data_IF_604758571773
#
_entry.id   IF_604758571773
#
_cell.length_a   1.000
_cell.length_b   1.000
_cell.length_c   1.000
_cell.angle_alpha   90.00
_cell.angle_beta   90.00
_cell.angle_gamma   90.00
#
_symmetry.space_group_name_H-M   'P 1'
#
loop_
_entity.id
_entity.type
_entity.pdbx_description
1 polymer ?
#
# COMPACT_ATOMS: atom_id res chain seq x y z
N UNK A 1 -59.67 34.99 -17.07
CA UNK A 1 -60.97 34.53 -17.28
C UNK A 1 -60.74 33.82 -15.80
N UNK A 2 -61.10 33.87 -14.80
CA UNK A 2 -61.73 33.80 -13.32
C UNK A 2 -60.46 31.95 -12.80
N UNK A 3 -59.70 32.12 -11.91
CA UNK A 3 -60.03 32.63 -10.64
C UNK A 3 -60.54 31.34 -10.18
N UNK A 4 -59.37 30.51 -9.12
CA UNK A 4 -59.15 30.25 -7.76
C UNK A 4 -60.09 29.11 -7.24
N UNK A 5 -58.98 28.44 -6.56
CA UNK A 5 -58.69 28.19 -5.43
C UNK A 5 -57.77 27.51 -4.52
N UNK A 6 -56.52 28.08 -4.41
CA UNK A 6 -56.13 28.25 -2.90
C UNK A 6 -57.25 28.06 -1.89
N UNK A 7 -56.85 26.86 -0.83
CA UNK A 7 -57.10 26.75 0.63
C UNK A 7 -56.49 25.64 1.32
N UNK A 8 -55.09 26.78 2.11
CA UNK A 8 -54.20 25.85 2.67
C UNK A 8 -54.33 25.25 4.21
N UNK A 9 -53.74 25.04 5.32
CA UNK A 9 -53.26 24.56 6.31
C UNK A 9 -54.58 24.11 7.09
N UNK A 10 -53.90 22.86 8.08
CA UNK A 10 -53.17 22.89 9.05
C UNK A 10 -52.54 21.63 8.89
N UNK A 11 -50.88 21.34 9.76
CA UNK A 11 -50.35 20.64 9.89
C UNK A 11 -50.82 19.84 11.33
N UNK A 12 -51.27 18.47 11.72
CA UNK A 12 -50.93 17.72 13.11
C UNK A 12 -50.38 16.84 12.44
N UNK A 13 -49.36 16.57 13.66
CA UNK A 13 -48.95 15.46 13.98
C UNK A 13 -49.19 13.90 14.62
N UNK A 14 -49.11 12.71 14.29
CA UNK A 14 -49.43 11.82 14.88
C UNK A 14 -48.15 10.35 14.44
N UNK A 15 -47.24 9.96 14.61
CA UNK A 15 -47.01 9.38 15.93
C UNK A 15 -46.84 7.83 15.65
N UNK A 16 -45.71 7.11 15.35
CA UNK A 16 -45.29 5.88 15.56
C UNK A 16 -46.22 4.45 15.98
N UNK A 17 -46.40 3.63 15.07
CA UNK A 17 -46.59 2.31 15.15
C UNK A 17 -46.19 1.58 14.01
N UNK A 18 -45.03 1.13 13.90
CA UNK A 18 -44.94 -0.31 14.75
C UNK A 18 -45.52 -1.50 14.49
N UNK A 19 -45.01 -1.81 13.42
CA UNK A 19 -44.48 -3.54 13.44
C UNK A 19 -43.32 -4.22 13.20
N UNK A 20 -43.09 -3.88 14.68
CA UNK A 20 -42.10 -4.56 15.21
C UNK A 20 -42.64 -6.16 15.11
N UNK A 21 -42.30 -7.10 14.10
CA UNK A 21 -42.74 -8.51 14.20
C UNK A 21 -41.57 -8.70 15.27
N UNK A 22 -41.56 -8.48 16.76
CA UNK A 22 -40.74 -8.92 17.78
C UNK A 22 -41.68 -10.70 17.44
N UNK A 23 -40.92 -11.16 16.74
CA UNK A 23 -40.81 -12.64 17.48
C UNK A 23 -39.75 -12.92 18.07
N UNK A 24 -40.45 -12.83 19.62
CA UNK A 24 -39.87 -13.18 20.74
C UNK A 24 -40.28 -14.85 20.54
N UNK A 25 -39.20 -15.25 19.72
CA UNK A 25 -38.45 -16.72 20.07
C UNK A 25 -38.04 -16.49 21.59
N UNK A 26 -38.96 -16.79 22.80
CA UNK A 26 -38.39 -17.11 24.02
C UNK A 26 -38.38 -18.36 23.83
N UNK A 27 -37.17 -18.59 24.19
CA UNK A 27 -36.83 -19.65 25.22
C UNK A 27 -37.60 -21.08 25.35
N UNK A 28 -38.24 -21.63 24.76
CA UNK A 28 -39.40 -22.88 25.11
C UNK A 28 -39.35 -23.85 24.07
N UNK A 29 -38.71 -24.60 23.94
CA UNK A 29 -38.48 -26.32 23.57
C UNK A 29 -39.12 -26.60 22.39
N UNK A 30 -39.16 -25.86 21.26
CA UNK A 30 -39.92 -26.23 19.99
C UNK A 30 -38.77 -27.29 19.38
N UNK A 31 -38.82 -28.39 19.36
CA UNK A 31 -38.15 -29.29 18.30
C UNK A 31 -38.20 -29.15 17.02
N UNK A 32 -37.08 -29.37 16.46
CA UNK A 32 -37.41 -29.21 14.77
C UNK A 32 -38.71 -29.73 14.20
N UNK A 33 -39.20 -30.83 14.88
CA UNK A 33 -39.95 -31.23 14.25
C UNK A 33 -41.44 -30.83 13.96
N UNK A 34 -42.09 -29.59 14.69
CA UNK A 34 -42.96 -29.16 14.47
C UNK A 34 -43.38 -27.41 13.38
N UNK A 35 -41.98 -27.46 12.72
CA UNK A 35 -42.31 -26.22 11.54
C UNK A 35 -42.97 -26.98 10.95
N UNK A 36 -43.75 -25.70 9.92
CA UNK A 36 -44.28 -25.41 8.17
C UNK A 36 -42.92 -25.54 7.27
N UNK A 37 -42.41 -26.03 6.05
CA UNK A 37 -41.84 -25.88 4.95
C UNK A 37 -41.17 -24.91 4.88
N UNK A 38 -41.82 -23.58 4.77
CA UNK A 38 -41.51 -22.35 4.83
C UNK A 38 -40.82 -21.99 5.58
N UNK A 39 -41.06 -22.23 7.16
CA UNK A 39 -40.65 -21.69 8.24
C UNK A 39 -39.26 -22.88 8.57
N UNK A 40 -39.00 -24.26 8.33
CA UNK A 40 -37.92 -24.99 7.81
C UNK A 40 -36.99 -24.40 6.71
N UNK A 41 -37.70 -24.01 5.74
CA UNK A 41 -36.73 -22.90 5.09
C UNK A 41 -35.80 -21.89 5.11
N UNK A 42 -36.39 -20.69 6.14
CA UNK A 42 -36.07 -20.05 6.65
C UNK A 42 -34.93 -19.77 7.69
N UNK A 43 -35.28 -20.96 9.07
CA UNK A 43 -34.38 -21.49 9.67
C UNK A 43 -33.17 -21.82 9.31
N UNK A 44 -33.35 -22.80 8.07
CA UNK A 44 -31.94 -23.34 7.64
C UNK A 44 -31.05 -22.30 6.71
N UNK A 45 -31.97 -21.21 6.21
CA UNK A 45 -31.14 -19.88 5.21
C UNK A 45 -30.12 -19.40 6.93
N UNK A 46 -31.26 -19.29 7.93
CA UNK A 46 -30.71 -18.34 9.18
C UNK A 46 -29.82 -19.54 9.57
N UNK A 47 -29.87 -20.09 10.23
CA UNK A 47 -28.02 -21.15 10.18
C UNK A 47 -27.02 -21.10 9.43
N UNK A 48 -27.25 -21.26 8.30
CA UNK A 48 -26.55 -21.09 7.29
C UNK A 48 -25.71 -19.55 7.57
N UNK A 49 -26.25 -17.97 7.83
CA UNK A 49 -26.48 -17.17 7.77
C UNK A 49 -25.21 -16.83 8.92
N UNK A 50 -25.57 -17.65 10.23
CA UNK A 50 -25.47 -16.89 11.51
C UNK A 50 -23.68 -17.88 11.52
N UNK A 51 -24.21 -19.29 10.71
CA UNK A 51 -22.45 -19.90 10.31
C UNK A 51 -21.31 -19.49 9.77
N UNK A 52 -21.69 -18.40 8.53
CA UNK A 52 -21.37 -17.57 7.99
C UNK A 52 -20.60 -15.79 8.65
N UNK A 53 -21.36 -15.97 9.39
CA UNK A 53 -21.66 -14.83 10.45
C UNK A 53 -20.49 -14.91 11.40
N UNK A 54 -20.44 -15.83 12.12
CA UNK A 54 -19.25 -16.77 12.92
C UNK A 54 -18.11 -16.60 12.71
N UNK A 55 -18.20 -17.62 11.20
CA UNK A 55 -16.98 -17.75 10.54
C UNK A 55 -16.13 -16.43 10.08
N UNK A 56 -16.84 -15.56 10.03
CA UNK A 56 -16.02 -14.18 9.86
C UNK A 56 -15.59 -13.29 10.76
N UNK A 57 -15.89 -13.55 12.02
CA UNK A 57 -14.86 -12.93 13.27
C UNK A 57 -14.13 -14.06 13.56
N UNK A 58 -14.45 -15.29 13.60
CA UNK A 58 -13.67 -16.20 14.14
C UNK A 58 -12.18 -15.98 13.22
N UNK A 59 -12.41 -15.52 11.87
CA UNK A 59 -11.12 -15.33 11.10
C UNK A 59 -9.87 -14.60 11.49
N UNK A 60 -10.82 -13.19 12.17
CA UNK A 60 -9.63 -12.64 13.02
C UNK A 60 -8.99 -12.94 14.33
N UNK A 61 -9.66 -14.21 14.94
CA UNK A 61 -9.12 -14.74 16.33
C UNK A 61 -8.30 -15.92 16.32
N UNK A 62 -8.81 -16.83 15.37
CA UNK A 62 -8.14 -17.80 15.19
C UNK A 62 -7.97 -18.57 13.75
N UNK A 63 -6.99 -18.17 12.71
CA UNK A 63 -7.19 -18.16 11.09
C UNK A 63 -7.16 -19.83 10.80
N UNK A 64 -6.08 -20.13 11.56
CA UNK A 64 -5.78 -21.44 10.67
C UNK A 64 -6.49 -22.52 11.19
N UNK A 65 -7.77 -22.49 12.60
CA UNK A 65 -8.99 -22.74 12.92
C UNK A 65 -10.29 -22.67 11.92
N UNK A 66 -10.46 -21.26 11.80
CA UNK A 66 -11.14 -20.97 10.88
C UNK A 66 -11.39 -21.32 9.40
N UNK A 67 -10.23 -21.38 8.99
CA UNK A 67 -9.83 -21.63 7.52
C UNK A 67 -10.41 -23.25 7.46
N UNK A 68 -10.00 -24.44 8.74
CA UNK A 68 -10.20 -25.85 8.89
C UNK A 68 -11.82 -25.60 8.82
N UNK A 69 -12.40 -25.19 9.88
CA UNK A 69 -14.20 -24.90 10.02
C UNK A 69 -14.80 -24.26 8.25
N UNK A 70 -14.07 -23.54 8.01
CA UNK A 70 -14.27 -23.16 6.61
C UNK A 70 -14.61 -24.29 5.72
N UNK A 71 -13.48 -25.13 5.05
CA UNK A 71 -13.43 -26.13 4.27
C UNK A 71 -14.38 -27.40 4.51
N UNK A 72 -14.66 -27.88 6.27
CA UNK A 72 -15.31 -28.75 6.81
C UNK A 72 -17.30 -27.86 6.30
N UNK A 73 -17.24 -27.21 6.35
CA UNK A 73 -18.54 -25.98 6.75
C UNK A 73 -18.62 -26.15 5.01
N UNK A 74 -17.74 -26.48 4.19
CA UNK A 74 -17.93 -26.15 2.17
C UNK A 74 -18.28 -27.75 1.91
N UNK A 75 -17.82 -28.90 2.28
CA UNK A 75 -18.01 -30.04 1.95
C UNK A 75 -18.93 -30.43 2.54
N UNK A 76 -19.67 -30.03 4.03
CA UNK A 76 -20.54 -30.97 4.51
C UNK A 76 -21.81 -30.09 4.22
N UNK A 77 -21.71 -29.03 4.42
CA UNK A 77 -23.28 -27.97 4.41
C UNK A 77 -23.49 -27.24 3.07
N UNK A 78 -22.70 -26.78 2.73
CA UNK A 78 -22.71 -25.93 1.13
C UNK A 78 -23.05 -26.87 -0.15
N UNK A 79 -21.95 -28.25 -0.10
CA UNK A 79 -22.20 -29.19 -1.02
C UNK A 79 -22.66 -30.41 -0.65
N UNK A 80 -23.62 -31.09 -1.66
CA UNK A 80 -24.22 -32.32 -1.18
C UNK A 80 -24.34 -33.24 -2.52
N UNK A 81 -25.06 -33.85 -2.34
CA UNK A 81 -24.88 -35.11 -3.90
C UNK A 81 -26.07 -34.32 -4.95
N UNK A 82 -26.90 -33.29 -3.93
CA UNK A 82 -27.81 -33.25 -5.47
C UNK A 82 -28.40 -31.55 -5.11
N UNK A 83 -27.33 -30.55 -4.37
CA UNK A 83 -27.33 -29.33 -3.84
C UNK A 83 -25.73 -29.03 -3.89
N UNK A 84 -25.71 -28.04 -4.83
CA UNK A 84 -24.49 -27.35 -4.43
C UNK A 84 -24.88 -25.74 -4.46
N UNK A 85 -24.40 -25.06 -3.55
CA UNK A 85 -24.87 -23.94 -2.86
C UNK A 85 -23.60 -22.91 -3.23
N UNK A 86 -22.62 -23.39 -3.79
CA UNK A 86 -21.28 -22.69 -4.17
C UNK A 86 -21.35 -21.63 -5.53
N UNK A 87 -22.83 -22.04 -6.50
CA UNK A 87 -22.80 -21.92 -7.32
C UNK A 87 -23.90 -20.17 -6.83
N UNK A 88 -24.12 -20.34 -5.87
CA UNK A 88 -24.87 -18.89 -5.57
C UNK A 88 -24.12 -17.79 -5.31
N UNK A 89 -24.49 -16.38 -5.21
CA UNK A 89 -23.34 -15.25 -5.48
C UNK A 89 -23.17 -14.80 -4.18
N UNK A 90 -24.08 -14.46 -2.74
CA UNK A 90 -24.41 -14.41 -2.11
C UNK A 90 -22.97 -15.58 -0.97
N UNK A 91 -23.83 -16.52 -1.15
CA UNK A 91 -22.64 -17.64 -0.66
C UNK A 91 -21.12 -17.35 -1.19
N UNK A 92 -20.75 -17.34 -2.36
CA UNK A 92 -19.04 -16.95 -2.86
C UNK A 92 -18.94 -15.80 -2.00
N UNK A 93 -19.51 -14.76 -1.77
CA UNK A 93 -18.81 -13.34 -0.99
C UNK A 93 -18.88 -13.60 -0.06
N UNK A 94 -20.03 -14.27 1.02
CA UNK A 94 -19.85 -14.61 2.34
C UNK A 94 -18.44 -15.71 2.79
N UNK A 95 -18.00 -16.41 1.71
CA UNK A 95 -17.04 -17.21 1.61
C UNK A 95 -15.55 -16.73 1.79
N UNK A 96 -15.76 -15.58 0.42
CA UNK A 96 -14.25 -14.56 0.08
C UNK A 96 -14.10 -13.79 1.65
N UNK A 97 -15.33 -13.08 2.51
CA UNK A 97 -15.09 -12.31 3.12
C UNK A 97 -14.24 -13.17 4.51
N UNK A 98 -14.99 -14.12 4.30
CA UNK A 98 -13.97 -15.09 5.42
C UNK A 98 -12.84 -15.60 5.19
N UNK A 99 -12.66 -15.74 3.95
CA UNK A 99 -11.09 -16.08 3.85
C UNK A 99 -9.92 -14.92 3.67
N UNK A 100 -10.52 -13.63 3.32
CA UNK A 100 -10.35 -12.33 3.33
C UNK A 100 -9.98 -11.94 5.11
N UNK A 101 -10.56 -11.94 6.09
CA UNK A 101 -10.24 -12.05 7.81
C UNK A 101 -8.99 -12.99 7.60
N UNK A 102 -9.03 -14.60 7.15
CA UNK A 102 -8.25 -15.38 7.60
C UNK A 102 -6.72 -14.79 6.87
N UNK A 103 -6.23 -14.04 5.89
CA UNK A 103 -5.51 -13.63 4.62
C UNK A 103 -5.12 -12.28 6.04
N UNK A 104 -5.60 -11.19 6.44
CA UNK A 104 -5.44 -10.36 7.41
C UNK A 104 -4.91 -10.22 7.91
N UNK A 105 -5.44 -11.26 9.02
CA UNK A 105 -5.39 -11.75 10.21
C UNK A 105 -3.66 -12.65 10.34
N UNK A 106 -3.48 -13.42 9.34
CA UNK A 106 -2.00 -13.94 9.15
C UNK A 106 -0.73 -12.78 8.69
N UNK A 107 -1.34 -11.93 8.40
CA UNK A 107 -0.66 -10.78 7.58
C UNK A 107 -0.12 -10.20 8.91
N UNK A 108 -1.11 -10.11 10.13
CA UNK A 108 -0.80 -8.96 11.01
C UNK A 108 0.10 -9.79 11.75
N UNK A 109 -0.02 -11.29 11.96
CA UNK A 109 0.20 -11.98 13.44
C UNK A 109 1.87 -11.68 12.64
N UNK A 110 2.42 -11.81 11.63
CA UNK A 110 3.80 -11.99 11.26
C UNK A 110 4.48 -10.56 11.19
N UNK A 111 3.89 -9.57 11.17
CA UNK A 111 4.14 -8.05 10.41
C UNK A 111 4.81 -7.53 10.90
N UNK A 112 5.37 -7.67 12.46
CA UNK A 112 6.10 -6.70 13.16
C UNK A 112 7.69 -7.45 13.34
N UNK A 113 7.18 -8.93 12.90
CA UNK A 113 8.31 -10.27 12.34
C UNK A 113 9.17 -9.55 11.49
N UNK A 114 7.86 -9.76 10.51
CA UNK A 114 9.13 -9.22 9.29
C UNK A 114 9.11 -7.94 8.46
N UNK A 115 8.65 -6.79 9.44
CA UNK A 115 9.05 -5.57 8.96
C UNK A 115 10.45 -5.15 10.08
N UNK A 116 10.99 -6.36 11.07
CA UNK A 116 11.67 -5.92 12.24
C UNK A 116 13.31 -6.79 11.04
N UNK A 117 13.07 -7.66 9.92
CA UNK A 117 14.15 -8.25 9.53
C UNK A 117 14.85 -7.40 8.40
N UNK A 118 16.15 -7.67 8.37
CA UNK A 118 16.94 -6.87 7.79
C UNK A 118 17.26 -5.62 8.00
N UNK A 119 17.79 -4.20 7.12
CA UNK A 119 17.96 -2.89 7.19
C UNK A 119 16.73 -2.32 7.14
N UNK A 120 16.58 -0.94 7.69
CA UNK A 120 15.21 0.03 7.12
C UNK A 120 14.94 -0.09 5.57
N UNK A 121 15.77 -0.08 4.47
CA UNK A 121 15.50 -0.12 3.51
C UNK A 121 14.36 -1.76 3.39
N UNK A 122 14.74 -2.61 3.70
CA UNK A 122 14.20 -3.91 3.69
C UNK A 122 12.49 -3.53 4.31
N UNK A 123 12.36 -2.91 5.59
CA UNK A 123 11.54 -2.67 6.32
C UNK A 123 10.35 -1.80 5.38
N UNK A 124 10.97 -0.74 4.56
CA UNK A 124 9.87 0.31 3.38
C UNK A 124 9.54 -1.04 2.55
N UNK A 125 10.70 -1.44 2.00
CA UNK A 125 9.67 -2.78 1.14
C UNK A 125 8.52 -3.63 1.53
N UNK A 126 8.85 -4.03 2.27
CA UNK A 126 7.98 -5.33 3.21
C UNK A 126 6.32 -3.84 3.47
N UNK A 127 7.04 -2.93 3.87
CA UNK A 127 5.70 -2.08 4.10
C UNK A 127 4.89 -2.14 2.93
N UNK A 128 5.11 -1.83 1.83
CA UNK A 128 4.67 -2.04 0.53
C UNK A 128 3.71 -2.44 0.26
N UNK A 129 4.60 -4.16 0.54
CA UNK A 129 4.31 -5.33 -0.12
C UNK A 129 2.96 -5.87 0.13
N UNK A 130 2.93 -5.43 2.21
CA UNK A 130 2.04 -5.50 3.01
C UNK A 130 0.62 -4.92 2.46
N UNK A 131 0.95 -3.52 2.62
CA UNK A 131 -0.24 -2.59 1.65
C UNK A 131 -0.89 -3.02 0.34
N UNK A 132 0.15 -3.04 -0.63
CA UNK A 132 -0.37 -3.78 -1.91
C UNK A 132 -1.33 -5.49 -1.53
N UNK A 133 -1.13 -5.59 -0.78
CA UNK A 133 -1.58 -7.11 -0.28
C UNK A 133 -3.21 -6.46 0.39
N UNK A 134 -3.05 -5.83 0.97
CA UNK A 134 -4.35 -5.47 2.29
C UNK A 134 -5.26 -4.44 0.99
N UNK A 135 -4.46 -4.03 0.46
CA UNK A 135 -5.29 -3.29 -0.64
C UNK A 135 -6.20 -4.18 -1.56
N UNK A 136 -5.30 -4.76 -1.80
CA UNK A 136 -5.75 -6.19 -3.12
C UNK A 136 -7.03 -6.92 -2.25
N UNK A 137 -6.63 -7.43 -0.96
CA UNK A 137 -7.96 -7.86 -0.46
C UNK A 137 -9.15 -7.51 -1.05
N UNK A 138 -9.29 -5.31 -0.46
CA UNK A 138 -10.28 -5.35 -0.49
C UNK A 138 -11.09 -4.94 -2.11
N UNK A 139 -10.29 -4.73 -2.50
CA UNK A 139 -10.28 -5.08 -4.14
C UNK A 139 -11.21 -6.12 -4.95
N UNK A 140 -10.47 -7.86 -4.15
CA UNK A 140 -11.06 -9.16 -4.59
C UNK A 140 -12.51 -9.24 -4.86
N UNK A 141 -13.30 -8.50 -3.46
CA UNK A 141 -14.55 -8.44 -3.43
C UNK A 141 -15.34 -7.90 -4.34
N UNK A 142 -16.33 -8.39 -5.21
CA UNK A 142 -16.98 -8.07 -5.86
C UNK A 142 -17.59 -6.49 -5.63
N UNK A 143 -18.38 -5.87 -6.69
CA UNK A 143 -18.33 -4.14 -6.31
C UNK A 143 -20.08 -3.96 -5.08
N UNK A 144 -20.91 -4.73 -5.65
CA UNK A 144 -21.61 -4.44 -5.01
C UNK A 144 -21.48 -5.55 -3.16
N UNK A 145 -20.35 -6.45 -2.87
CA UNK A 145 -20.07 -6.35 -1.26
C UNK A 145 -19.36 -5.42 -0.54
N UNK A 146 -19.17 -4.69 -1.67
CA UNK A 146 -17.80 -3.51 -0.93
C UNK A 146 -18.67 -2.91 -0.11
N UNK A 147 -19.59 -2.86 0.91
CA UNK A 147 -20.53 -2.29 1.62
C UNK A 147 -21.18 -2.69 3.23
N UNK A 148 -21.30 -2.11 3.86
CA UNK A 148 -22.16 -2.67 4.95
C UNK A 148 -21.63 -3.20 6.10
N UNK A 149 -21.51 -3.05 7.20
CA UNK A 149 -20.81 -3.95 8.40
C UNK A 149 -19.55 -4.44 8.67
N UNK A 150 -19.55 -5.42 7.44
CA UNK A 150 -18.66 -6.47 7.69
C UNK A 150 -17.15 -5.81 6.84
N UNK A 151 -17.91 -5.36 5.31
CA UNK A 151 -16.82 -4.36 4.63
C UNK A 151 -16.76 -3.26 5.53
N UNK A 152 -17.22 -2.61 5.85
CA UNK A 152 -16.74 -1.62 7.08
C UNK A 152 -15.68 -2.16 8.34
N UNK A 153 -15.58 -3.47 9.00
CA UNK A 153 -14.62 -3.80 9.30
C UNK A 153 -14.19 -4.56 8.90
N UNK A 154 -13.63 -5.42 7.56
CA UNK A 154 -12.22 -5.26 6.74
C UNK A 154 -11.59 -3.95 6.73
N UNK A 155 -12.37 -2.68 6.19
CA UNK A 155 -11.76 -1.94 6.04
C UNK A 155 -10.72 -1.02 7.41
N UNK A 156 -11.32 -1.41 8.78
CA UNK A 156 -11.45 -0.71 9.53
C UNK A 156 -9.73 -2.07 9.82
N UNK A 157 -9.48 -3.16 10.07
CA UNK A 157 -8.70 -4.11 10.08
C UNK A 157 -7.33 -3.85 9.15
N UNK A 158 -7.72 -3.35 7.62
CA UNK A 158 -6.83 -2.93 6.85
C UNK A 158 -6.21 -1.83 7.74
N UNK A 159 -6.48 -0.44 8.10
CA UNK A 159 -6.32 0.61 8.62
C UNK A 159 -5.68 0.18 10.10
N UNK A 160 -6.30 -0.29 10.73
CA UNK A 160 -5.42 -1.12 12.03
C UNK A 160 -3.73 -1.62 11.80
N UNK A 161 -3.53 -2.65 10.11
CA UNK A 161 -2.61 -2.71 9.69
C UNK A 161 -1.44 -1.84 9.33
N UNK A 162 -2.23 -1.26 8.30
CA UNK A 162 -1.70 0.09 8.36
C UNK A 162 -1.06 0.94 9.63
N UNK A 163 -1.66 1.59 10.31
CA UNK A 163 -1.05 2.12 11.75
C UNK A 163 -0.03 1.01 12.22
N UNK A 164 -0.01 -0.19 12.71
CA UNK A 164 1.18 -1.07 13.10
C UNK A 164 2.13 -1.13 12.67
N UNK A 165 2.17 -0.84 10.72
CA UNK A 165 3.35 -0.68 9.92
C UNK A 165 3.82 0.53 10.17
N UNK A 166 3.09 1.69 10.29
CA UNK A 166 4.09 2.99 10.64
C UNK A 166 4.53 3.01 12.30
N UNK A 167 4.01 2.57 13.19
CA UNK A 167 4.15 2.04 14.64
C UNK A 167 5.59 1.62 14.47
N UNK A 168 5.55 0.61 13.86
CA UNK A 168 7.25 -0.51 14.01
C UNK A 168 7.99 0.14 13.07
N UNK A 169 7.82 0.68 12.09
CA UNK A 169 8.91 1.48 11.06
C UNK A 169 9.50 2.70 11.95
N UNK A 170 8.59 3.52 12.85
CA UNK A 170 8.70 4.52 13.12
C UNK A 170 9.93 4.27 14.66
N UNK A 171 9.41 2.61 15.08
CA UNK A 171 10.55 2.44 16.23
C UNK A 171 11.81 1.83 15.55
N UNK A 172 11.59 1.39 14.46
CA UNK A 172 12.87 0.65 13.68
C UNK A 172 13.81 2.32 13.17
N UNK A 173 12.96 3.22 12.89
CA UNK A 173 13.50 4.81 12.41
C UNK A 173 14.23 4.99 13.62
N UNK A 174 14.00 5.14 14.79
CA UNK A 174 14.48 5.55 16.12
C UNK A 174 15.54 5.27 16.27
N UNK A 175 15.47 3.64 16.24
CA UNK A 175 16.32 2.82 16.48
C UNK A 175 17.85 3.24 15.81
N UNK A 176 18.15 3.80 14.42
CA UNK A 176 19.46 4.04 13.69
C UNK A 176 19.29 5.85 14.26
N UNK A 177 20.68 5.51 14.64
CA UNK A 177 21.73 6.91 14.93
C UNK A 177 21.23 8.29 14.13
N UNK A 178 21.81 9.44 14.68
CA UNK A 178 21.58 10.47 14.08
C UNK A 178 22.91 10.61 12.95
N UNK A 179 22.52 11.34 11.88
CA UNK A 179 23.17 11.49 10.51
C UNK A 179 25.00 11.84 11.20
N UNK A 180 26.07 11.04 10.76
CA UNK A 180 27.29 11.45 11.50
C UNK A 180 27.76 12.64 10.73
N UNK A 181 28.06 13.24 11.49
CA UNK A 181 28.87 14.63 11.66
C UNK A 181 29.73 14.97 10.60
N UNK A 182 30.63 14.24 9.92
CA UNK A 182 31.11 13.91 8.52
C UNK A 182 30.22 14.67 7.37
N UNK A 183 29.01 14.23 7.43
CA UNK A 183 28.00 14.49 6.09
C UNK A 183 27.10 15.92 6.66
N UNK A 184 27.07 16.27 7.59
CA UNK A 184 25.94 17.78 8.47
C UNK A 184 27.17 19.03 8.15
N UNK A 185 26.67 20.24 8.12
CA UNK A 185 27.07 21.09 7.76
C UNK A 185 27.83 21.38 6.31
N UNK A 186 27.65 20.38 5.50
CA UNK A 186 28.13 20.67 4.10
C UNK A 186 26.56 20.76 3.23
N UNK A 187 27.15 21.52 2.15
CA UNK A 187 26.39 21.37 0.61
C UNK A 187 27.11 20.37 -0.28
N UNK A 188 26.01 19.27 -0.17
CA UNK A 188 27.07 18.12 -0.99
C UNK A 188 26.24 18.48 -2.48
N UNK A 189 27.40 18.45 -3.52
CA UNK A 189 26.92 18.94 -5.06
C UNK A 189 27.64 17.60 -5.57
N UNK A 190 26.94 17.25 -6.66
CA UNK A 190 27.38 16.18 -7.55
C UNK A 190 26.78 16.88 -9.10
N UNK A 191 27.79 16.98 -9.82
CA UNK A 191 27.62 17.47 -10.91
C UNK A 191 27.85 16.66 -12.44
N UNK A 192 27.25 16.34 -13.04
CA UNK A 192 27.04 15.21 -14.32
C UNK A 192 26.86 15.78 -15.84
N UNK A 193 27.27 15.16 -16.75
CA UNK A 193 27.08 15.79 -18.36
C UNK A 193 26.30 14.79 -18.96
N UNK A 194 25.04 14.91 -19.13
CA UNK A 194 24.04 13.48 -19.28
C UNK A 194 24.40 13.86 -20.94
N UNK A 195 24.98 14.46 -21.97
CA UNK A 195 25.08 14.34 -23.44
C UNK A 195 25.18 13.08 -23.77
N UNK A 196 26.39 12.27 -23.17
CA UNK A 196 26.76 11.04 -23.34
C UNK A 196 26.25 9.93 -22.91
N UNK A 197 24.89 9.70 -22.19
CA UNK A 197 23.36 8.96 -21.77
C UNK A 197 21.88 9.18 -22.60
N UNK A 198 22.03 10.77 -23.06
CA UNK A 198 20.68 10.83 -23.68
C UNK A 198 20.01 9.46 -24.35
N UNK A 199 20.64 9.06 -25.07
CA UNK A 199 20.47 7.83 -26.21
C UNK A 199 19.99 6.67 -25.56
N UNK A 200 20.35 6.31 -24.38
CA UNK A 200 20.22 5.03 -23.96
C UNK A 200 19.25 5.03 -22.62
N UNK A 201 18.27 5.94 -22.64
CA UNK A 201 17.79 6.12 -21.12
C UNK A 201 16.64 6.65 -21.62
N UNK A 202 15.21 6.34 -21.39
CA UNK A 202 14.10 6.44 -21.99
C UNK A 202 13.46 8.17 -20.92
N UNK A 203 14.11 7.81 -19.58
CA UNK A 203 13.50 8.69 -19.03
C UNK A 203 14.46 9.89 -19.11
N UNK A 204 15.73 9.45 -19.77
CA UNK A 204 16.75 11.22 -20.29
C UNK A 204 16.18 11.56 -21.48
N UNK A 205 15.35 11.25 -22.24
CA UNK A 205 15.14 11.49 -23.54
C UNK A 205 14.00 12.41 -23.43
N UNK A 206 13.43 12.82 -22.34
CA UNK A 206 12.81 13.73 -22.10
C UNK A 206 13.43 15.11 -22.28
N UNK A 207 11.98 16.19 -23.15
CA UNK A 207 12.34 17.62 -23.49
C UNK A 207 13.00 18.10 -22.18
N UNK A 208 12.85 17.76 -20.89
CA UNK A 208 13.53 18.50 -19.73
C UNK A 208 14.79 18.21 -19.32
N UNK A 209 15.14 16.79 -19.97
CA UNK A 209 16.92 16.70 -20.22
C UNK A 209 17.52 16.81 -21.04
N UNK A 210 16.92 16.54 -22.36
CA UNK A 210 17.70 17.20 -23.07
C UNK A 210 17.92 18.95 -22.90
N UNK A 211 17.78 19.69 -22.25
CA UNK A 211 18.04 21.21 -22.03
C UNK A 211 18.97 21.70 -21.01
N UNK A 212 19.52 20.61 -20.44
CA UNK A 212 20.41 20.44 -19.15
C UNK A 212 21.68 19.39 -19.44
N UNK A 213 22.23 20.61 -20.06
CA UNK A 213 24.03 20.34 -20.44
C UNK A 213 24.73 19.46 -19.63
N UNK A 214 24.42 20.30 -18.27
CA UNK A 214 25.14 20.64 -16.83
C UNK A 214 24.06 19.98 -15.94
N UNK A 215 23.89 18.82 -15.03
CA UNK A 215 22.74 18.52 -14.24
C UNK A 215 23.41 18.83 -12.69
N UNK A 216 23.44 19.69 -11.99
CA UNK A 216 23.89 19.38 -10.91
C UNK A 216 22.61 19.28 -9.63
N UNK A 217 22.92 18.41 -8.61
CA UNK A 217 21.99 18.03 -7.55
C UNK A 217 22.85 18.83 -5.91
N UNK A 218 22.28 19.90 -5.57
CA UNK A 218 22.84 20.33 -4.51
C UNK A 218 21.61 20.12 -3.43
N UNK A 219 22.07 19.53 -2.10
CA UNK A 219 21.11 18.57 -1.13
C UNK A 219 21.92 19.17 0.15
N UNK A 220 21.84 19.04 1.26
CA UNK A 220 22.47 18.80 2.39
C UNK A 220 21.62 18.42 3.68
N UNK A 221 22.17 17.55 4.48
CA UNK A 221 21.52 16.77 5.27
C UNK A 221 20.95 17.41 6.50
N UNK A 222 19.89 17.02 7.07
CA UNK A 222 19.24 18.03 8.13
C UNK A 222 19.64 17.18 9.39
N UNK A 223 19.48 17.68 10.95
CA UNK A 223 19.78 17.16 12.14
C UNK A 223 18.49 16.20 12.49
N UNK A 224 17.37 16.37 11.54
CA UNK A 224 15.99 15.16 11.66
C UNK A 224 15.87 14.10 11.11
N UNK A 225 16.89 13.94 9.97
CA UNK A 225 17.10 12.35 9.77
C UNK A 225 16.51 12.80 8.29
N UNK A 226 16.64 14.30 7.65
CA UNK A 226 16.02 14.41 6.95
C UNK A 226 17.23 15.11 5.46
N UNK A 227 16.38 15.51 4.21
CA UNK A 227 17.56 16.44 3.63
C UNK A 227 16.97 17.45 2.93
N UNK A 228 17.25 18.43 3.05
CA UNK A 228 16.55 19.59 1.65
C UNK A 228 17.42 19.84 1.05
N UNK A 229 16.62 19.55 -0.43
CA UNK A 229 17.25 19.50 -2.04
C UNK A 229 16.24 20.50 -2.81
N UNK A 230 17.18 21.44 -3.81
CA UNK A 230 16.24 22.11 -4.59
C UNK A 230 15.75 20.90 -5.57
N UNK A 231 16.72 19.59 -5.93
CA UNK A 231 16.46 18.83 -7.02
C UNK A 231 17.06 17.48 -6.61
N UNK A 232 16.61 16.27 -6.67
CA UNK A 232 16.98 15.60 -6.43
C UNK A 232 16.98 14.53 -7.71
N UNK A 233 18.11 13.57 -8.13
CA UNK A 233 18.04 12.93 -8.96
C UNK A 233 19.14 11.62 -9.07
N UNK A 234 18.92 10.44 -8.40
CA UNK A 234 19.39 9.46 -8.53
C UNK A 234 19.31 8.43 -8.82
N UNK A 235 19.76 7.55 -9.91
CA UNK A 235 19.76 6.55 -10.95
C UNK A 235 18.50 6.14 -11.35
N UNK A 236 17.64 6.65 -12.84
CA UNK A 236 16.59 5.90 -13.52
C UNK A 236 16.63 4.56 -12.89
N UNK A 237 15.51 3.95 -12.40
CA UNK A 237 14.97 2.80 -12.54
C UNK A 237 14.69 2.12 -14.44
N UNK A 238 15.16 1.69 -14.57
CA UNK A 238 15.34 1.19 -16.11
C UNK A 238 13.77 -0.04 -16.08
N UNK A 239 12.61 0.11 -16.65
CA UNK A 239 12.10 -1.21 -16.35
C UNK A 239 12.00 -1.88 -17.92
N UNK A 240 12.29 -3.32 -17.99
CA UNK A 240 12.55 -4.19 -18.99
C UNK A 240 11.25 -3.76 -19.78
N UNK A 241 11.62 -3.52 -21.00
CA UNK A 241 9.89 -3.64 -22.03
C UNK A 241 9.22 -1.79 -22.17
N UNK A 242 9.80 -1.10 -20.90
CA UNK A 242 8.83 0.41 -20.89
C UNK A 242 9.62 1.85 -21.98
N UNK A 243 9.68 1.20 -23.13
CA UNK A 243 9.92 2.47 -24.20
C UNK A 243 9.30 3.94 -23.17
N UNK A 244 8.78 4.49 -22.96
CA UNK A 244 7.94 5.65 -22.58
C UNK A 244 7.68 5.31 -21.11
N UNK A 245 8.32 4.57 -19.98
CA UNK A 245 8.41 4.97 -18.50
C UNK A 245 8.95 6.45 -18.12
N UNK A 246 8.37 7.21 -17.78
CA UNK A 246 8.44 8.18 -16.94
C UNK A 246 8.23 7.87 -15.85
N UNK A 247 9.40 7.20 -14.83
CA UNK A 247 9.83 7.07 -13.46
C UNK A 247 9.94 8.33 -12.47
N UNK A 248 9.38 9.92 -12.70
CA UNK A 248 9.60 10.78 -12.14
C UNK A 248 11.44 10.57 -11.81
N UNK A 249 12.10 10.32 -12.76
CA UNK A 249 13.80 10.15 -11.72
C UNK A 249 13.74 11.87 -11.87
N UNK A 250 13.67 12.48 -12.10
CA UNK A 250 14.23 13.69 -11.71
C UNK A 250 13.17 14.54 -11.25
N UNK A 251 13.25 14.39 -9.66
CA UNK A 251 12.44 15.13 -8.50
C UNK A 251 12.40 16.63 -8.11
N UNK A 252 11.50 17.13 -8.49
CA UNK A 252 11.27 18.68 -7.94
C UNK A 252 10.43 18.73 -6.96
N UNK A 253 10.27 19.81 -6.22
CA UNK A 253 9.59 20.11 -4.92
C UNK A 253 8.29 20.20 -5.18
N UNK A 254 7.78 20.36 -6.15
CA UNK A 254 6.48 20.18 -7.35
C UNK A 254 5.98 18.57 -7.14
N UNK A 255 7.07 17.60 -7.02
CA UNK A 255 6.74 16.64 -7.48
C UNK A 255 6.60 15.78 -6.25
N UNK A 256 7.10 16.01 -4.99
CA UNK A 256 6.85 15.79 -3.69
C UNK A 256 5.95 15.19 -3.34
N UNK A 257 5.90 14.25 -2.42
CA UNK A 257 4.32 13.83 -2.20
C UNK A 257 4.26 14.27 -0.46
N UNK A 258 5.29 13.86 0.52
CA UNK A 258 5.35 14.35 2.15
C UNK A 258 6.40 15.23 1.60
N UNK A 259 6.64 16.12 2.79
CA UNK A 259 7.17 17.57 2.45
C UNK A 259 8.81 17.56 2.57
N UNK A 260 9.10 16.24 2.74
CA UNK A 260 10.57 16.06 3.61
C UNK A 260 11.16 14.75 3.03
N UNK A 261 12.07 14.03 2.19
CA UNK A 261 12.89 13.63 1.74
C UNK A 261 13.72 12.69 3.01
N UNK A 262 13.38 11.69 3.36
CA UNK A 262 14.05 10.68 4.70
C UNK A 262 15.44 10.09 4.47
N UNK A 263 16.31 10.64 5.18
CA UNK A 263 17.95 9.58 4.69
C UNK A 263 18.37 8.69 6.09
N UNK A 264 18.77 8.01 6.05
CA UNK A 264 18.97 7.03 6.91
C UNK A 264 20.19 6.94 6.71
N UNK A 265 20.98 6.65 8.06
CA UNK A 265 22.65 5.78 7.89
C UNK A 265 22.76 4.66 8.67
N UNK A 266 23.62 3.58 8.62
CA UNK A 266 23.92 2.36 8.87
C UNK A 266 24.36 1.60 8.54
N UNK A 267 25.63 1.05 9.36
CA UNK A 267 26.49 0.02 8.98
C UNK A 267 27.37 0.23 7.60
N UNK A 268 27.64 1.81 7.03
CA UNK A 268 28.14 2.34 5.81
C UNK A 268 27.43 2.56 5.24
N UNK A 269 26.15 2.61 5.20
CA UNK A 269 25.29 2.36 3.97
C UNK A 269 24.28 3.75 4.19
N UNK A 270 23.85 4.58 3.43
CA UNK A 270 22.87 5.70 3.36
C UNK A 270 21.76 5.52 2.38
N UNK A 271 20.53 5.57 3.46
CA UNK A 271 19.70 5.36 2.51
C UNK A 271 18.78 6.51 2.67
N UNK A 272 18.14 6.33 1.49
CA UNK A 272 16.85 7.43 0.89
C UNK A 272 15.97 6.82 0.66
N UNK A 273 14.56 7.47 1.10
CA UNK A 273 13.43 7.64 0.88
C UNK A 273 12.71 8.68 0.27
N UNK A 274 12.25 8.45 -0.97
CA UNK A 274 12.29 9.66 -1.50
C UNK A 274 10.51 9.96 -1.90
N UNK A 275 9.64 10.30 -1.16
CA UNK A 275 7.67 10.38 -1.33
C UNK A 275 7.64 11.41 -2.32
N UNK A 276 6.44 10.73 -3.49
CA UNK A 276 6.13 11.15 -4.58
C UNK A 276 4.37 11.88 -4.42
N UNK A 277 4.42 12.28 -5.39
CA UNK A 277 2.64 12.52 -5.69
C UNK A 277 2.56 11.81 -6.54
N UNK A 278 1.54 11.53 -6.73
CA UNK A 278 0.68 10.94 -7.94
C UNK A 278 0.78 12.10 -9.11
N UNK A 279 1.09 11.27 -10.58
CA UNK A 279 1.82 12.13 -11.57
C UNK A 279 0.82 11.36 -12.58
N UNK A 280 -0.20 10.54 -12.34
CA UNK A 280 -0.55 10.19 -13.28
C UNK A 280 -1.39 11.03 -14.26
N UNK A 281 -1.36 11.01 -15.86
CA UNK A 281 -2.26 11.72 -16.52
C UNK A 281 -2.96 11.13 -17.34
N UNK A 282 -4.31 11.44 -16.14
CA UNK A 282 -5.38 10.85 -16.95
C UNK A 282 -6.45 10.55 -18.59
N UNK A 283 -5.90 11.50 -19.39
CA UNK A 283 -5.88 12.38 -20.67
C UNK A 283 -5.23 11.42 -21.55
N UNK A 284 -3.76 11.54 -20.81
CA UNK A 284 -2.54 10.59 -22.22
C UNK A 284 -2.29 9.27 -21.73
N UNK A 285 -2.88 8.82 -20.54
CA UNK A 285 -2.95 7.48 -19.55
C UNK A 285 -1.30 7.48 -19.52
N UNK A 286 -0.15 8.68 -19.76
CA UNK A 286 1.11 8.63 -19.42
C UNK A 286 1.37 8.95 -17.77
N UNK A 287 2.14 8.52 -17.49
CA UNK A 287 3.26 8.49 -16.05
C UNK A 287 2.66 7.57 -15.47
N UNK A 288 2.83 7.73 -14.28
CA UNK A 288 3.43 6.37 -13.18
C UNK A 288 1.93 7.00 -11.60
N UNK A 289 1.34 6.01 -10.99
CA UNK A 289 1.11 6.57 -9.68
C UNK A 289 2.13 6.54 -8.82
N UNK A 290 3.36 6.88 -9.06
CA UNK A 290 4.18 6.28 -7.95
C UNK A 290 4.02 7.10 -7.02
N UNK A 291 4.73 6.60 -6.15
CA UNK A 291 4.24 6.98 -4.38
C UNK A 291 5.67 7.14 -3.72
N UNK A 292 6.64 6.41 -4.11
CA UNK A 292 8.33 7.29 -3.30
C UNK A 292 9.45 5.79 -4.30
N UNK A 293 9.97 6.54 -4.34
CA UNK A 293 11.43 5.95 -4.43
C UNK A 293 12.43 5.74 -3.26
N UNK A 294 13.26 4.42 -3.35
CA UNK A 294 14.22 3.90 -2.25
C UNK A 294 15.45 4.23 -2.59
N UNK A 295 16.43 4.62 -2.50
CA UNK A 295 17.99 4.55 -2.92
C UNK A 295 18.91 3.87 -1.53
N UNK A 296 19.82 2.90 -1.78
CA UNK A 296 20.53 2.57 -0.63
C UNK A 296 21.72 2.46 -1.76
N UNK A 297 23.01 3.07 -1.05
CA UNK A 297 24.14 3.31 -0.98
C UNK A 297 24.87 2.52 0.13
N UNK A 298 26.34 2.03 -0.58
CA UNK A 298 27.49 2.48 0.57
C UNK A 298 28.39 3.39 0.30
N UNK A 299 28.33 4.07 1.32
CA UNK A 299 29.33 5.34 1.35
C UNK A 299 30.48 5.86 2.35
N UNK A 300 31.71 6.67 1.52
CA UNK A 300 33.02 6.69 2.25
C UNK A 300 33.01 8.30 1.99
N UNK A 301 33.52 8.98 2.91
CA UNK A 301 33.63 10.33 3.00
C UNK A 301 35.48 10.57 2.73
N UNK A 302 35.97 11.41 2.19
CA UNK A 302 37.20 11.69 1.59
C UNK A 302 37.60 12.90 1.68
N UNK A 303 37.64 13.28 3.12
CA UNK A 303 38.20 15.23 2.86
C UNK A 303 36.56 16.04 2.36
N UNK A 304 36.60 16.79 1.35
CA UNK A 304 35.21 17.23 0.77
C UNK A 304 34.55 16.66 0.03
N UNK A 305 35.18 14.61 -0.63
CA UNK A 305 34.74 14.14 -0.99
C UNK A 305 33.13 13.38 0.10
N UNK A 306 32.10 13.03 -0.91
CA UNK A 306 31.47 12.03 -0.61
C UNK A 306 30.91 10.87 -1.90
N UNK A 307 31.54 9.81 -1.54
CA UNK A 307 31.86 9.01 -2.58
C UNK A 307 30.82 7.64 -2.43
N UNK A 308 29.31 7.86 -3.57
CA UNK A 308 28.19 6.89 -3.08
C UNK A 308 28.19 5.71 -4.11
N UNK A 309 28.23 4.46 -4.11
CA UNK A 309 28.19 3.52 -4.94
C UNK A 309 26.28 2.70 -4.77
N UNK A 310 25.92 2.39 -5.68
CA UNK A 310 24.60 1.60 -5.25
C UNK A 310 24.56 0.44 -4.80
N UNK A 311 23.89 0.22 -4.08
CA UNK A 311 23.93 -0.99 -3.33
C UNK A 311 22.15 -1.57 -4.03
N UNK A 312 21.20 -0.93 -4.12
CA UNK A 312 20.07 -0.93 -4.15
C UNK A 312 19.20 0.06 -4.64
N UNK A 313 18.42 0.03 -5.48
CA UNK A 313 17.16 1.17 -6.09
C UNK A 313 16.13 0.28 -5.77
N UNK A 314 14.78 1.15 -5.60
CA UNK A 314 13.31 0.67 -6.06
C UNK A 314 12.28 2.02 -6.03
N UNK A 315 11.36 1.30 -6.69
CA UNK A 315 10.55 2.36 -7.16
C UNK A 315 9.18 1.80 -6.40
N UNK A 316 8.16 1.90 -5.88
CA UNK A 316 7.29 1.92 -5.55
C UNK A 316 5.42 2.39 -6.01
N UNK A 317 5.36 1.89 -7.11
CA UNK A 317 3.66 2.67 -7.17
C UNK A 317 2.53 2.03 -6.64
N UNK A 318 1.51 2.22 -7.48
CA UNK A 318 -0.20 1.90 -6.62
C UNK A 318 -0.12 0.66 -6.72
N UNK A 319 0.25 -0.29 -7.90
CA UNK A 319 0.05 -1.66 -8.53
C UNK A 319 0.82 -2.32 -8.21
N UNK A 320 2.51 -2.14 -8.19
CA UNK A 320 3.52 -2.39 -7.97
C UNK A 320 4.85 -2.11 -7.40
N UNK A 321 5.96 -2.88 -7.33
CA UNK A 321 7.19 -2.49 -6.34
C UNK A 321 8.17 -2.91 -7.49
N UNK A 322 9.12 -2.42 -7.98
CA UNK A 322 10.27 -2.49 -8.48
C UNK A 322 11.69 -2.17 -7.58
N UNK A 323 12.43 -3.19 -7.39
CA UNK A 323 13.74 -3.43 -6.66
C UNK A 323 14.95 -4.00 -7.73
N UNK A 324 16.17 -3.16 -8.18
CA UNK A 324 16.95 -3.96 -8.39
C UNK A 324 18.59 -3.77 -7.30
N UNK A 325 18.99 -5.25 -7.53
CA UNK A 325 20.00 -4.91 -6.33
C UNK A 325 21.68 -5.18 -6.91
N UNK A 326 22.63 -4.42 -6.86
CA UNK A 326 24.06 -4.64 -6.96
C UNK A 326 24.32 -5.96 -7.94
N UNK A 327 23.78 -7.49 -7.39
CA UNK A 327 23.90 -8.53 -7.87
C UNK A 327 23.32 -8.65 -9.04
N UNK A 328 22.35 -7.88 -9.05
CA UNK A 328 20.90 -8.47 -10.36
C UNK A 328 21.88 -7.99 -11.55
N UNK A 329 22.07 -9.02 -12.69
CA UNK A 329 22.28 -9.16 -14.07
C UNK A 329 21.85 -7.61 -14.58
N UNK A 330 19.99 -7.18 -14.19
CA UNK A 330 19.81 -5.72 -14.56
C UNK A 330 20.32 -4.75 -14.15
N UNK A 331 21.04 -4.77 -12.75
CA UNK A 331 22.18 -3.70 -12.63
C UNK A 331 23.57 -3.53 -13.72
N UNK A 332 23.88 -4.71 -14.32
CA UNK A 332 24.89 -4.36 -15.02
C UNK A 332 24.69 -3.85 -16.49
N UNK A 333 23.24 -4.06 -17.15
CA UNK A 333 22.67 -3.83 -18.42
C UNK A 333 21.84 -2.26 -17.94
N UNK A 334 21.21 -2.30 -17.20
CA UNK A 334 19.64 -1.08 -16.73
C UNK A 334 20.64 0.28 -16.17
N UNK A 335 21.94 0.43 -16.24
CA UNK A 335 22.55 1.38 -14.75
C UNK A 335 23.82 1.67 -15.90
N UNK A 336 24.25 3.23 -16.36
CA UNK A 336 25.57 3.79 -17.00
C UNK A 336 26.53 3.77 -15.86
N UNK A 337 27.40 3.49 -15.77
CA UNK A 337 28.35 3.45 -14.63
C UNK A 337 28.42 4.81 -13.74
N UNK A 338 27.79 6.19 -14.61
CA UNK A 338 27.98 7.23 -13.73
C UNK A 338 26.95 7.21 -12.70
N UNK A 339 25.98 6.17 -13.12
CA UNK A 339 25.04 6.23 -12.00
C UNK A 339 25.44 4.80 -10.47
N UNK A 340 26.09 4.00 -11.05
CA UNK A 340 26.48 3.11 -10.29
C UNK A 340 27.34 3.18 -9.25
N UNK A 341 28.52 4.40 -9.57
CA UNK A 341 29.10 5.39 -8.40
C UNK A 341 29.54 6.78 -8.22
N UNK A 342 29.39 7.52 -7.88
CA UNK A 342 29.28 9.04 -8.02
C UNK A 342 30.00 9.58 -6.82
N UNK A 343 30.41 10.80 -7.63
CA UNK A 343 31.59 11.50 -6.20
C UNK A 343 30.53 12.39 -6.02
N UNK A 344 30.06 12.90 -4.81
CA UNK A 344 29.75 14.38 -4.42
C UNK A 344 30.85 15.50 -3.75
N UNK A 345 31.00 16.50 -3.98
CA UNK A 345 31.66 17.45 -3.68
C UNK A 345 31.25 18.07 -2.80
N UNK A 346 31.81 18.89 -2.07
CA UNK A 346 30.94 19.27 -0.67
C UNK A 346 31.58 21.02 -0.84
N UNK A 347 30.67 21.66 -0.18
CA UNK A 347 30.92 23.27 -0.10
C UNK A 347 30.35 23.35 1.34
N UNK A 348 31.16 24.25 2.77
CA UNK A 348 30.58 24.84 3.65
C UNK A 348 29.10 25.23 3.39
N UNK A 349 27.83 24.83 4.36
CA UNK A 349 26.60 25.72 3.84
C UNK A 349 26.82 27.26 4.68
#
# INVERSE_FOLDING_TARGET
>A
MNLNKYNGVKSITAVCGGMLLALCFLVSGCTKTELNETERGLVAKQELADRFDKLFYEGFENPDETEKKLREFELNDLVSNDKNLLTDQDIRVDKSMIEMTIRLRRIQNTLETELNKGTIFDGFIQKNRVLLNCKSVLQELPYRARKGKKYEYLETKVADIERLINETLTKKERSLGPIPNELLGKQWKWKIDFDPYQFNSADLFSDIFKKLKDFSFDFHFNNDNTITAKRFFLAPVIIEGSESFDAAGDWTPALMGDKKIECYTYNHKLFFYVPMIDNADFNTGRGNVAHAWYYEYDYKVEGNELILTMNRVGLYTMVNQFITTKNDNEMEYSYDAAFKSFTLSSNSL
#
